data_IF_286030804360
#
_entry.id   IF_286030804360
#
_cell.length_a   1.000
_cell.length_b   1.000
_cell.length_c   1.000
_cell.angle_alpha   90.00
_cell.angle_beta   90.00
_cell.angle_gamma   90.00
#
_symmetry.space_group_name_H-M   'P 1'
#
loop_
_entity.id
_entity.type
_entity.pdbx_description
1 polymer ?
#
# COMPACT_ATOMS: atom_id res chain seq x y z
N UNK A 1 58.08 -4.10 -37.76
CA UNK A 1 57.35 -2.94 -37.43
C UNK A 1 55.68 -3.38 -37.91
N UNK A 2 54.68 -3.61 -36.78
CA UNK A 2 53.80 -3.60 -36.99
C UNK A 2 53.04 -3.30 -35.75
N UNK A 3 51.89 -1.53 -36.02
CA UNK A 3 51.55 -0.78 -34.86
C UNK A 3 50.40 -1.54 -34.48
N UNK A 4 50.34 -1.78 -32.67
CA UNK A 4 49.06 -2.23 -32.32
C UNK A 4 47.98 -1.40 -32.22
N UNK A 5 47.05 -1.28 -32.74
CA UNK A 5 45.63 -0.60 -32.94
C UNK A 5 45.35 -0.73 -31.39
N UNK A 6 45.18 0.32 -30.17
CA UNK A 6 44.43 0.45 -29.47
C UNK A 6 43.14 0.77 -29.77
N UNK A 7 42.36 -0.62 -29.07
CA UNK A 7 40.68 -0.37 -28.91
C UNK A 7 40.42 0.71 -27.74
N UNK A 8 39.71 1.14 -27.81
CA UNK A 8 39.02 2.45 -26.76
C UNK A 8 38.34 1.53 -26.00
N UNK A 9 38.88 0.18 -25.10
CA UNK A 9 37.66 -0.81 -24.35
C UNK A 9 37.72 0.10 -23.08
N UNK A 10 36.63 0.15 -22.19
CA UNK A 10 36.82 0.12 -20.87
C UNK A 10 35.43 1.19 -19.88
N UNK A 11 35.73 2.22 -20.21
CA UNK A 11 34.45 3.21 -19.50
C UNK A 11 33.14 3.79 -19.88
N UNK A 12 32.86 3.62 -21.24
CA UNK A 12 31.37 3.69 -21.63
C UNK A 12 30.62 3.04 -21.32
N UNK A 13 30.32 1.50 -21.13
CA UNK A 13 29.65 0.51 -20.77
C UNK A 13 29.33 1.03 -18.74
N UNK A 14 29.93 1.17 -18.24
CA UNK A 14 29.95 1.86 -16.95
C UNK A 14 28.97 3.09 -16.71
N UNK A 15 28.79 4.26 -17.94
CA UNK A 15 28.43 5.03 -17.74
C UNK A 15 26.95 4.78 -17.77
N UNK A 16 26.77 3.53 -18.54
CA UNK A 16 25.21 3.02 -18.70
C UNK A 16 24.50 2.00 -17.66
N UNK A 17 24.94 1.57 -16.97
CA UNK A 17 24.87 0.92 -15.88
C UNK A 17 23.70 1.73 -14.92
N UNK A 18 22.76 2.00 -14.83
CA UNK A 18 22.10 2.19 -13.51
C UNK A 18 21.81 1.58 -12.38
N UNK A 19 22.47 1.71 -11.21
CA UNK A 19 22.60 0.90 -10.06
C UNK A 19 21.53 1.26 -9.41
N UNK A 20 20.20 1.69 -10.02
CA UNK A 20 19.03 1.52 -9.68
C UNK A 20 18.46 0.56 -9.14
N UNK A 21 17.99 0.13 -8.05
CA UNK A 21 17.76 -1.23 -6.81
C UNK A 21 15.91 -1.02 -7.60
N UNK A 22 15.77 -1.67 -8.64
CA UNK A 22 14.57 -1.79 -9.28
C UNK A 22 14.39 -2.73 -7.91
N UNK A 23 13.74 -2.59 -6.66
CA UNK A 23 12.82 -3.05 -5.38
C UNK A 23 11.54 -2.88 -6.35
N UNK A 24 11.27 -3.61 -7.02
CA UNK A 24 9.75 -3.94 -8.22
C UNK A 24 9.63 -4.77 -7.28
N UNK A 25 9.06 -5.46 -6.11
CA UNK A 25 8.13 -5.66 -5.28
C UNK A 25 6.73 -4.59 -6.14
N UNK A 26 6.07 -5.58 -7.11
CA UNK A 26 4.77 -4.89 -7.76
C UNK A 26 4.30 -4.71 -6.42
N UNK A 27 3.51 -3.80 -6.22
CA UNK A 27 2.43 -3.33 -4.60
C UNK A 27 1.79 -4.10 -5.05
N UNK A 28 1.60 -5.23 -3.77
CA UNK A 28 1.70 -6.35 -3.68
C UNK A 28 0.11 -6.60 -4.25
N UNK A 29 -0.08 -7.75 -5.19
CA UNK A 29 -0.85 -7.99 -5.85
C UNK A 29 -1.70 -8.08 -5.07
N UNK A 30 -3.41 -6.83 -5.46
CA UNK A 30 -4.47 -7.11 -4.03
C UNK A 30 -4.60 -8.79 -3.95
N UNK A 31 -4.62 -9.43 -2.45
CA UNK A 31 -3.71 -10.93 -2.75
C UNK A 31 -5.23 -11.73 -3.22
N UNK A 32 -4.94 -11.97 -4.18
CA UNK A 32 -6.44 -12.97 -4.85
C UNK A 32 -6.28 -13.99 -4.28
N UNK A 33 -7.75 -14.16 -3.63
CA UNK A 33 -8.15 -15.28 -3.42
C UNK A 33 -7.18 -16.65 -2.82
N UNK A 34 -6.72 -16.21 -1.75
CA UNK A 34 -6.11 -18.07 -1.09
C UNK A 34 -6.92 -18.01 0.25
N UNK A 35 -8.14 -18.49 0.38
CA UNK A 35 -8.65 -19.02 1.53
C UNK A 35 -8.14 -18.66 3.00
N UNK A 36 -8.87 -17.63 3.15
CA UNK A 36 -9.01 -17.30 4.67
C UNK A 36 -7.75 -17.71 5.67
N UNK A 37 -6.80 -16.96 5.59
CA UNK A 37 -5.80 -17.33 6.70
C UNK A 37 -6.14 -15.73 7.79
N UNK A 38 -7.14 -16.11 9.05
CA UNK A 38 -7.81 -15.53 9.68
C UNK A 38 -6.31 -14.63 10.45
N UNK A 39 -4.92 -15.42 10.01
CA UNK A 39 -3.84 -14.72 10.93
C UNK A 39 -3.32 -12.97 10.44
N UNK A 40 -3.37 -13.14 9.25
CA UNK A 40 -3.31 -11.68 8.46
C UNK A 40 -3.81 -10.62 9.38
N UNK A 41 -4.80 -10.78 9.64
CA UNK A 41 -6.38 -9.82 10.46
C UNK A 41 -5.49 -9.69 12.23
N UNK A 42 -5.47 -10.82 12.54
CA UNK A 42 -4.92 -10.95 14.15
C UNK A 42 -3.85 -9.94 13.63
N UNK A 43 -2.89 -9.80 12.95
CA UNK A 43 -1.61 -9.54 13.21
C UNK A 43 -1.52 -8.00 13.01
N UNK A 44 -2.65 -7.17 12.23
CA UNK A 44 -3.44 -5.49 12.30
C UNK A 44 -3.80 -5.50 13.91
N UNK A 45 -4.75 -6.13 14.01
CA UNK A 45 -5.76 -6.22 15.71
C UNK A 45 -4.59 -6.00 16.83
N UNK A 46 -3.69 -6.92 16.73
CA UNK A 46 -2.56 -6.62 17.55
C UNK A 46 -1.38 -5.47 17.81
N UNK A 47 -1.80 -4.52 16.82
CA UNK A 47 -0.62 -3.46 16.95
C UNK A 47 -1.00 -2.90 17.88
N UNK A 48 0.25 -1.89 18.28
CA UNK A 48 -0.14 -1.30 19.59
C UNK A 48 -0.73 0.40 18.96
N UNK A 49 -1.92 0.58 18.64
CA UNK A 49 -2.76 1.53 18.44
C UNK A 49 -2.88 2.72 19.85
N UNK A 50 -2.51 3.92 20.09
CA UNK A 50 -2.88 4.86 20.60
C UNK A 50 -3.98 4.77 21.20
N UNK A 51 -3.71 3.77 22.27
CA UNK A 51 -5.19 3.37 23.41
C UNK A 51 -6.64 4.41 23.23
N UNK A 52 -7.28 4.49 22.75
CA UNK A 52 -8.23 5.28 23.29
C UNK A 52 -9.55 4.15 23.98
N UNK A 53 -9.32 4.48 25.01
CA UNK A 53 -10.25 3.27 26.15
C UNK A 53 -11.99 3.21 25.49
N UNK A 54 -12.20 3.90 24.26
CA UNK A 54 -13.25 3.72 23.77
C UNK A 54 -12.91 2.47 22.61
N UNK A 55 -13.64 1.72 22.13
CA UNK A 55 -13.82 0.50 21.02
C UNK A 55 -13.75 1.64 19.58
N UNK A 56 -12.76 1.42 18.96
CA UNK A 56 -12.75 1.92 17.25
C UNK A 56 -14.23 2.05 17.40
N UNK A 57 -14.37 3.49 16.37
CA UNK A 57 -15.73 3.87 15.37
C UNK A 57 -16.19 2.71 14.44
N UNK A 58 -15.63 1.52 14.23
CA UNK A 58 -15.82 0.72 13.51
C UNK A 58 -16.38 -0.94 14.41
N UNK A 59 -16.09 -0.91 15.45
CA UNK A 59 -16.78 -1.85 16.46
C UNK A 59 -17.69 -1.04 17.25
N UNK A 60 -18.32 0.19 16.64
CA UNK A 60 -19.34 0.70 17.45
C UNK A 60 -21.24 0.01 17.38
N UNK A 61 -22.27 0.64 17.83
CA UNK A 61 -23.17 -0.48 17.20
C UNK A 61 -23.41 1.05 15.69
N UNK A 62 -24.08 -0.07 14.72
CA UNK A 62 -24.48 0.26 13.21
C UNK A 62 -25.05 1.78 13.67
N UNK A 63 -24.57 2.47 12.59
CA UNK A 63 -25.31 4.12 12.31
C UNK A 63 -26.85 3.85 11.45
N UNK A 64 -27.73 4.59 11.32
CA UNK A 64 -28.89 4.47 10.12
C UNK A 64 -28.24 4.84 8.82
N UNK A 65 -27.04 5.56 9.14
CA UNK A 65 -26.28 5.49 7.46
C UNK A 65 -25.44 4.06 7.02
N UNK A 66 -25.06 3.40 8.31
CA UNK A 66 -24.76 2.69 7.81
C UNK A 66 -25.40 1.34 7.13
N UNK A 67 -26.90 1.51 7.99
CA UNK A 67 -28.04 0.38 7.53
C UNK A 67 -28.55 1.13 6.09
N UNK A 68 -28.68 2.05 6.17
CA UNK A 68 -28.94 3.03 4.46
C UNK A 68 -28.07 2.55 3.65
N UNK A 69 -26.51 2.30 3.85
CA UNK A 69 -25.67 2.16 2.75
C UNK A 69 -25.40 0.45 2.62
N UNK A 70 -25.86 -0.49 3.67
CA UNK A 70 -25.69 -1.75 3.09
C UNK A 70 -27.58 -1.85 2.26
N UNK A 71 -28.34 -1.37 2.59
CA UNK A 71 -29.50 -1.38 1.73
C UNK A 71 -29.48 -0.98 0.47
N UNK A 72 -28.60 0.22 0.29
CA UNK A 72 -28.21 1.07 -1.47
C UNK A 72 -27.48 0.06 -1.80
N UNK A 73 -26.52 -1.43 -1.62
CA UNK A 73 -25.75 -1.73 -2.30
C UNK A 73 -26.64 -3.43 -2.18
N UNK A 74 -27.06 -3.55 -1.34
CA UNK A 74 -28.18 -4.61 -1.45
C UNK A 74 -29.00 -4.39 -2.37
N UNK A 75 -29.94 -3.31 -2.83
CA UNK A 75 -30.68 -3.37 -4.20
C UNK A 75 -30.22 -3.08 -5.85
N UNK A 76 -28.37 -2.66 -5.65
CA UNK A 76 -27.75 -3.08 -6.77
C UNK A 76 -28.36 -4.14 -7.45
N UNK A 77 -28.24 -4.43 -9.14
CA UNK A 77 -27.89 -5.20 -9.40
C UNK A 77 -26.57 -6.15 -9.52
N UNK A 78 -26.39 -7.19 -9.81
CA UNK A 78 -24.70 -8.34 -9.33
C UNK A 78 -23.80 -7.53 -10.29
N UNK A 79 -24.26 -7.24 -11.27
CA UNK A 79 -23.22 -6.38 -12.49
C UNK A 79 -22.88 -4.87 -12.05
N UNK A 80 -23.43 -4.14 -11.60
CA UNK A 80 -23.26 -2.36 -10.57
C UNK A 80 -22.67 -3.43 -9.16
N UNK A 81 -22.69 -4.17 -8.71
CA UNK A 81 -22.20 -4.62 -7.28
C UNK A 81 -21.19 -5.22 -7.67
N UNK A 82 -20.27 -5.55 -8.84
CA UNK A 82 -19.06 -6.17 -8.89
C UNK A 82 -18.08 -5.04 -9.50
N UNK A 83 -19.15 -4.02 -9.89
CA UNK A 83 -18.41 -2.77 -10.29
C UNK A 83 -18.04 -1.77 -9.10
N UNK A 84 -18.41 -1.88 -8.50
CA UNK A 84 -18.61 -1.11 -7.14
C UNK A 84 -17.41 -1.72 -6.16
N UNK A 85 -17.95 -2.76 -5.96
CA UNK A 85 -16.33 -3.62 -5.50
C UNK A 85 -15.13 -3.15 -6.21
N UNK A 86 -14.91 -3.66 -7.64
CA UNK A 86 -13.64 -2.98 -7.99
C UNK A 86 -13.12 -1.62 -8.05
N UNK A 87 -14.60 -0.54 -7.99
CA UNK A 87 -14.52 0.52 -7.54
C UNK A 87 -13.71 0.91 -6.48
N UNK A 88 -13.85 0.29 -5.21
CA UNK A 88 -13.89 0.30 -3.60
C UNK A 88 -12.10 -0.33 -3.73
N UNK A 89 -11.92 -1.25 -4.40
CA UNK A 89 -10.32 -1.79 -4.83
C UNK A 89 -9.93 -0.56 -5.65
N UNK A 90 -9.75 -0.05 -6.95
CA UNK A 90 -8.88 0.70 -6.73
C UNK A 90 -8.98 2.29 -5.82
N UNK A 91 -9.87 2.43 -5.38
CA UNK A 91 -9.59 3.45 -4.38
C UNK A 91 -9.02 2.77 -2.96
N UNK A 92 -8.81 2.02 -2.51
CA UNK A 92 -8.03 1.36 -1.66
C UNK A 92 -6.89 1.08 -1.93
N UNK A 93 -6.44 1.07 -3.37
CA UNK A 93 -4.74 0.64 -3.81
C UNK A 93 -4.45 2.71 -3.92
N UNK A 94 -5.33 3.39 -4.17
CA UNK A 94 -4.48 4.84 -4.39
C UNK A 94 -4.30 5.25 -3.54
N UNK A 95 -5.42 5.49 -2.29
CA UNK A 95 -5.08 5.69 -0.55
C UNK A 95 -4.37 4.59 -0.03
N UNK A 96 -3.59 3.33 -0.76
CA UNK A 96 -2.28 2.79 0.10
C UNK A 96 -1.06 3.57 -0.53
N UNK A 97 -1.25 3.77 -2.22
CA UNK A 97 -0.02 4.77 -2.51
C UNK A 97 0.09 6.01 -1.69
N UNK A 98 -0.88 6.50 -1.41
CA UNK A 98 -1.05 8.24 -0.70
C UNK A 98 -0.23 8.29 0.69
N UNK A 99 -0.68 7.11 1.10
CA UNK A 99 -0.55 6.69 2.76
C UNK A 99 1.21 6.26 2.83
N UNK A 100 1.61 5.51 1.88
CA UNK A 100 3.02 4.81 2.01
C UNK A 100 3.89 6.13 1.78
N UNK A 101 3.50 7.26 0.60
CA UNK A 101 4.06 8.53 0.20
C UNK A 101 4.05 9.09 1.52
N UNK A 102 3.17 9.22 2.00
CA UNK A 102 3.15 10.94 3.52
C UNK A 102 3.82 10.23 4.32
N UNK A 103 3.79 8.77 4.73
CA UNK A 103 4.52 7.84 5.94
C UNK A 103 6.35 8.06 5.63
N UNK A 104 6.64 8.17 4.97
CA UNK A 104 8.17 8.04 3.90
C UNK A 104 8.31 9.60 4.18
N UNK A 105 7.16 10.32 4.18
CA UNK A 105 7.40 12.46 4.22
C UNK A 105 7.71 12.24 5.46
N UNK A 106 6.80 11.51 6.88
CA UNK A 106 6.64 12.00 7.83
C UNK A 106 7.99 11.35 8.49
N UNK A 107 8.84 10.65 7.87
CA UNK A 107 10.19 9.64 8.18
C UNK A 107 11.37 10.32 8.02
N UNK A 108 11.35 11.37 6.97
CA UNK A 108 11.96 12.10 6.68
C UNK A 108 12.09 13.61 7.56
N UNK A 109 10.86 13.58 7.74
CA UNK A 109 10.39 15.39 9.07
C UNK A 109 10.85 14.81 9.99
N UNK A 110 11.34 13.58 10.47
CA UNK A 110 11.34 13.02 12.03
C UNK A 110 10.07 13.36 12.88
N UNK A 111 8.66 13.55 12.35
CA UNK A 111 7.65 14.09 13.20
C UNK A 111 7.62 13.15 14.32
N UNK A 112 7.55 11.76 14.02
CA UNK A 112 7.13 10.47 14.61
C UNK A 112 8.17 10.58 15.83
N UNK A 113 9.61 11.14 15.42
CA UNK A 113 10.73 10.93 16.72
C UNK A 113 10.26 11.39 18.13
N UNK A 114 10.52 10.58 18.89
CA UNK A 114 10.10 10.79 20.77
C UNK A 114 11.34 11.79 20.93
N UNK A 115 11.06 13.13 21.51
CA UNK A 115 12.05 13.72 21.99
C UNK A 115 12.94 13.37 22.80
N UNK A 116 14.09 13.23 22.82
CA UNK A 116 15.39 13.38 23.14
C UNK A 116 15.45 14.27 24.93
N UNK A 117 15.46 13.29 25.85
CA UNK A 117 15.65 13.77 26.98
C UNK A 117 17.01 13.94 27.38
#
# INVERSE_FOLDING_TARGET
FFSKMASPNGDFDNSLLSYEKLDRASPDLWPEQRKASFSFLFFYFNLPLPITNSPPKWMAELEIEDIEMLKELGSLTTANLMEKVKGLQNLGYQLGLEESREMTRGKFLNILERPKK
#
